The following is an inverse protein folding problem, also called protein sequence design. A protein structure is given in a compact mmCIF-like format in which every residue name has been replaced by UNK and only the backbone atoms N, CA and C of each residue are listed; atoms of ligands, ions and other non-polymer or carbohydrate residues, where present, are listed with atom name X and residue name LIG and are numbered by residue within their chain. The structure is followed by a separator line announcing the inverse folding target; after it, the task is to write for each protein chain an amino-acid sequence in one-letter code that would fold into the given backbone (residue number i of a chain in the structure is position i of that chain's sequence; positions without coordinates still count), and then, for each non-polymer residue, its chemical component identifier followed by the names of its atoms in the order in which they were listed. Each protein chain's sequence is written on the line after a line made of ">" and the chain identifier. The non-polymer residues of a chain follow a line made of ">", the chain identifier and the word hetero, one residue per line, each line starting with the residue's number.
data_IF_316156122692
#
_entry.id   IF_316156122692
#
_cell.length_a   1.000
_cell.length_b   1.000
_cell.length_c   1.000
_cell.angle_alpha   90.00
_cell.angle_beta   90.00
_cell.angle_gamma   90.00
#
_symmetry.space_group_name_H-M   'P 1'
#
loop_
_entity.id
_entity.type
_entity.pdbx_description
1 polymer ?
#
# COMPACT_ATOMS: atom_id res chain seq x y z
N UNK A 1 16.68 -5.10 -50.30
CA UNK A 1 16.91 -6.08 -49.45
C UNK A 1 18.02 -5.72 -48.57
N UNK A 2 18.15 -5.55 -47.66
CA UNK A 2 19.56 -5.97 -46.55
C UNK A 2 18.55 -6.39 -45.32
N UNK A 3 19.11 -7.43 -44.99
CA UNK A 3 18.95 -8.47 -43.92
C UNK A 3 19.41 -7.57 -42.30
N UNK A 4 17.80 -7.77 -41.67
CA UNK A 4 18.33 -7.11 -40.12
C UNK A 4 19.33 -8.10 -39.57
N UNK A 5 20.07 -7.53 -38.64
CA UNK A 5 20.84 -8.45 -37.80
C UNK A 5 20.24 -8.27 -36.51
N UNK A 6 19.89 -9.48 -35.57
CA UNK A 6 19.52 -9.88 -34.83
C UNK A 6 19.71 -9.19 -33.47
N UNK A 7 19.65 -8.35 -32.94
CA UNK A 7 19.64 -7.68 -31.49
C UNK A 7 20.37 -8.68 -30.41
N UNK A 8 21.73 -8.75 -30.34
CA UNK A 8 22.07 -9.51 -29.06
C UNK A 8 21.34 -9.46 -27.76
N UNK A 9 20.66 -10.76 -27.36
CA UNK A 9 20.32 -10.57 -26.07
C UNK A 9 21.82 -10.34 -24.98
N UNK A 10 21.91 -9.03 -24.36
CA UNK A 10 22.85 -8.47 -23.21
C UNK A 10 21.94 -9.04 -22.32
N UNK A 11 22.19 -10.70 -21.59
CA UNK A 11 21.94 -10.46 -20.29
C UNK A 11 21.72 -9.45 -19.65
N UNK A 12 20.27 -8.59 -19.19
CA UNK A 12 20.38 -8.14 -18.33
C UNK A 12 20.64 -8.54 -16.88
N UNK A 13 21.65 -7.60 -16.13
CA UNK A 13 21.87 -7.32 -14.73
C UNK A 13 20.73 -7.62 -13.95
N UNK A 14 20.08 -8.62 -13.18
CA UNK A 14 19.14 -8.05 -12.23
C UNK A 14 19.49 -6.42 -12.06
N UNK A 15 17.96 -5.77 -12.59
CA UNK A 15 17.64 -4.64 -12.27
C UNK A 15 17.38 -4.33 -11.10
N UNK A 16 18.39 -3.11 -11.01
CA UNK A 16 18.44 -3.20 -9.24
C UNK A 16 16.74 -2.86 -9.00
N UNK A 17 16.63 -3.21 -7.59
CA UNK A 17 15.24 -3.01 -6.87
C UNK A 17 14.90 -1.93 -6.95
N UNK A 18 13.61 -1.37 -7.00
CA UNK A 18 12.89 -0.10 -7.20
C UNK A 18 12.38 0.32 -5.93
N UNK A 19 13.35 0.96 -5.69
CA UNK A 19 12.77 1.62 -3.70
C UNK A 19 12.27 3.07 -3.62
N UNK A 20 10.66 2.32 -2.86
CA UNK A 20 10.21 3.54 -2.38
C UNK A 20 9.90 3.86 -1.82
N UNK A 21 10.33 5.20 -0.96
CA UNK A 21 9.97 5.50 0.78
C UNK A 21 8.60 6.49 0.75
N UNK A 22 7.92 6.33 1.61
CA UNK A 22 6.66 6.93 2.10
C UNK A 22 7.03 7.38 3.56
N UNK A 23 6.60 8.85 3.67
CA UNK A 23 6.82 9.38 5.12
C UNK A 23 6.03 10.63 5.16
N UNK A 24 4.99 10.64 6.57
CA UNK A 24 4.44 12.08 6.62
C UNK A 24 4.71 12.44 7.24
N UNK A 25 5.25 14.05 6.92
CA UNK A 25 6.66 14.69 7.56
C UNK A 25 5.54 16.07 8.60
N UNK A 26 4.82 15.59 8.99
CA UNK A 26 3.51 16.64 9.50
C UNK A 26 3.96 17.42 10.71
N UNK A 27 4.74 16.66 12.03
CA UNK A 27 5.12 17.11 12.21
C UNK A 27 5.75 18.11 12.78
N UNK A 28 6.39 18.46 11.23
CA UNK A 28 7.41 19.70 11.03
C UNK A 28 7.02 20.44 9.36
N UNK A 29 6.34 19.60 8.65
CA UNK A 29 6.51 20.10 7.33
C UNK A 29 7.73 20.49 6.43
N UNK A 30 7.27 20.28 5.07
CA UNK A 30 8.85 20.04 4.36
C UNK A 30 9.89 21.36 4.60
N UNK A 31 9.14 22.72 4.34
CA UNK A 31 9.74 23.86 4.80
C UNK A 31 10.51 23.42 5.83
N UNK A 32 10.61 23.25 6.92
CA UNK A 32 11.25 23.15 8.06
C UNK A 32 12.11 22.03 8.36
N UNK A 33 11.67 21.04 7.69
CA UNK A 33 12.57 19.85 7.14
C UNK A 33 13.69 19.94 6.15
N UNK A 34 13.78 20.97 4.93
CA UNK A 34 15.03 21.19 4.63
C UNK A 34 15.69 22.69 4.23
N UNK A 35 15.56 23.02 5.64
CA UNK A 35 15.75 24.64 6.11
C UNK A 35 17.51 24.10 5.88
N UNK A 36 17.98 25.65 5.70
CA UNK A 36 19.23 25.79 5.97
C UNK A 36 19.58 26.04 7.33
N UNK A 37 18.97 26.47 8.17
CA UNK A 37 19.37 25.97 9.63
C UNK A 37 20.27 24.93 9.66
N UNK A 38 21.62 25.21 10.62
CA UNK A 38 22.32 23.73 10.76
C UNK A 38 21.83 22.86 10.92
N UNK A 39 21.74 21.34 10.71
CA UNK A 39 21.30 20.27 11.16
C UNK A 39 21.19 20.08 12.76
N UNK A 40 19.99 20.51 13.07
CA UNK A 40 19.97 20.70 14.84
C UNK A 40 19.18 19.15 15.09
N UNK A 41 19.59 18.58 16.45
CA UNK A 41 19.17 17.60 16.78
C UNK A 41 18.10 18.10 18.41
N UNK A 42 16.64 17.55 18.04
CA UNK A 42 16.24 17.59 19.61
C UNK A 42 17.21 16.82 20.58
N UNK A 43 17.14 17.08 21.91
CA UNK A 43 17.87 16.47 23.08
C UNK A 43 17.37 14.86 22.76
N UNK A 44 18.38 14.38 22.92
CA UNK A 44 18.42 13.00 23.05
C UNK A 44 17.26 12.81 24.20
N UNK A 45 16.15 11.21 23.70
CA UNK A 45 15.25 11.09 24.42
C UNK A 45 15.55 9.82 25.34
N UNK A 46 14.77 9.78 26.53
CA UNK A 46 14.74 8.35 27.15
C UNK A 46 15.56 7.35 26.93
N UNK A 47 15.89 7.25 25.59
CA UNK A 47 16.71 5.93 24.94
C UNK A 47 17.90 6.19 24.08
N UNK A 48 17.72 7.64 24.40
CA UNK A 48 19.23 8.25 23.62
C UNK A 48 19.07 8.56 22.42
N UNK A 49 17.91 8.49 21.56
CA UNK A 49 17.72 8.77 20.14
C UNK A 49 17.58 10.29 20.09
N UNK A 50 18.42 10.87 18.97
CA UNK A 50 17.94 12.54 19.07
C UNK A 50 17.22 12.66 17.69
N UNK A 51 16.30 13.43 17.65
CA UNK A 51 15.41 13.59 16.30
C UNK A 51 15.74 15.06 15.19
N UNK A 52 16.60 14.13 14.48
CA UNK A 52 17.29 15.53 13.66
C UNK A 52 16.17 16.30 13.41
N UNK A 53 15.99 17.89 13.52
CA UNK A 53 15.16 19.02 13.09
C UNK A 53 14.96 19.38 11.89
N UNK A 54 16.15 19.40 11.53
CA UNK A 54 16.51 19.78 10.22
C UNK A 54 17.59 18.83 8.87
N UNK A 55 17.05 18.59 7.68
CA UNK A 55 18.29 17.92 7.08
C UNK A 55 19.63 19.48 6.70
N UNK A 56 19.12 20.90 6.58
CA UNK A 56 19.91 21.67 5.93
C UNK A 56 20.05 22.19 4.49
N UNK A 57 19.07 20.93 3.82
CA UNK A 57 18.88 21.44 2.26
C UNK A 57 17.53 20.26 1.96
N UNK A 58 16.76 20.70 1.08
CA UNK A 58 16.08 19.02 0.47
C UNK A 58 17.02 18.45 -0.31
N UNK A 59 17.93 18.73 -1.06
CA UNK A 59 18.99 17.73 -1.37
C UNK A 59 19.84 16.67 -0.53
N UNK A 60 19.80 16.54 0.67
CA UNK A 60 20.67 16.01 1.70
C UNK A 60 19.43 15.41 2.35
N UNK A 61 18.07 15.62 2.36
CA UNK A 61 17.07 14.94 3.06
C UNK A 61 17.15 13.65 1.67
N UNK A 62 16.62 14.33 0.70
CA UNK A 62 16.05 13.21 -0.35
C UNK A 62 17.64 12.30 -0.11
N UNK A 63 18.77 13.12 -0.38
CA UNK A 63 20.04 11.70 -0.22
C UNK A 63 20.12 10.83 1.53
N UNK A 64 19.76 11.51 2.61
CA UNK A 64 19.39 10.58 2.80
C UNK A 64 18.59 9.51 3.25
N UNK A 65 17.30 9.36 2.53
CA UNK A 65 16.38 8.40 2.24
C UNK A 65 16.45 7.03 1.51
N UNK A 66 17.49 7.46 1.13
CA UNK A 66 18.36 6.55 -0.18
C UNK A 66 17.16 5.48 -0.94
N UNK A 67 16.30 6.35 -1.53
CA UNK A 67 15.25 6.04 -2.31
C UNK A 67 15.39 6.38 -3.64
N UNK A 68 14.80 5.68 -4.68
CA UNK A 68 14.52 5.88 -5.79
C UNK A 68 13.29 7.14 -6.18
N UNK A 69 12.32 6.61 -5.01
CA UNK A 69 11.03 7.73 -5.11
C UNK A 69 10.94 8.19 -3.76
N UNK A 70 10.25 8.73 -3.14
CA UNK A 70 10.15 9.78 -1.98
C UNK A 70 8.71 10.39 -2.20
N UNK A 71 8.05 9.70 -1.10
CA UNK A 71 6.47 10.25 -1.62
C UNK A 71 6.48 10.65 0.28
N UNK A 72 6.46 12.27 0.49
CA UNK A 72 6.07 13.05 1.46
C UNK A 72 4.24 13.58 1.65
N UNK A 73 4.03 13.46 2.76
CA UNK A 73 2.90 13.64 3.07
C UNK A 73 2.74 14.79 3.73
N UNK A 74 1.73 15.75 4.27
CA UNK A 74 1.48 16.68 5.41
C UNK A 74 2.90 17.87 4.88
N UNK A 75 3.09 18.40 3.71
CA UNK A 75 4.27 19.16 2.75
C UNK A 75 3.92 20.67 3.68
N UNK A 76 2.40 20.87 4.07
CA UNK A 76 1.77 22.24 4.66
C UNK A 76 2.62 23.25 3.62
N UNK A 77 3.10 23.07 2.50
CA UNK A 77 3.17 24.52 1.89
C UNK A 77 1.77 25.20 1.35
N UNK A 78 1.86 26.83 1.58
CA UNK A 78 1.00 27.45 0.84
C UNK A 78 1.27 27.27 -0.04
N UNK A 79 2.51 27.90 -1.00
CA UNK A 79 2.62 27.69 -2.20
C UNK A 79 4.38 27.27 -2.71
N UNK A 80 4.41 26.74 -4.01
CA UNK A 80 5.26 26.27 -4.31
C UNK A 80 6.56 27.24 -4.41
N UNK A 81 7.58 26.97 -3.70
CA UNK A 81 8.77 27.87 -3.58
C UNK A 81 10.03 26.62 -4.03
N UNK A 82 10.71 27.54 -5.11
CA UNK A 82 11.86 26.73 -6.17
C UNK A 82 12.67 25.66 -5.41
N UNK A 83 13.29 26.53 -4.13
CA UNK A 83 13.87 25.42 -3.31
C UNK A 83 13.42 24.18 -2.67
N UNK A 84 12.35 24.26 -2.83
CA UNK A 84 11.67 23.29 -2.14
C UNK A 84 10.66 22.22 -3.24
N UNK A 85 11.04 22.36 -4.62
CA UNK A 85 10.37 21.77 -5.45
C UNK A 85 11.79 21.36 -6.48
N UNK A 86 12.52 21.84 -6.90
CA UNK A 86 13.64 21.67 -7.83
C UNK A 86 14.94 21.61 -7.24
N UNK A 87 15.33 20.17 -7.15
CA UNK A 87 16.96 19.35 -6.53
C UNK A 87 17.46 18.61 -7.50
N UNK A 88 18.89 19.00 -7.90
CA UNK A 88 19.49 18.24 -8.98
C UNK A 88 19.61 16.99 -9.18
N UNK A 89 18.99 16.37 -10.25
CA UNK A 89 18.56 14.56 -10.31
C UNK A 89 17.26 14.36 -9.66
N UNK A 90 16.30 14.78 -9.50
CA UNK A 90 15.14 14.87 -8.88
C UNK A 90 14.05 15.86 -10.22
N UNK A 91 12.78 14.91 -10.09
CA UNK A 91 11.44 15.63 -10.61
C UNK A 91 10.78 15.52 -9.54
N UNK A 92 10.07 16.43 -9.20
CA UNK A 92 8.69 16.35 -8.32
C UNK A 92 7.48 17.01 -8.51
N UNK A 93 6.65 16.72 -8.26
CA UNK A 93 5.30 16.81 -8.22
C UNK A 93 3.95 16.87 -7.39
N UNK A 94 3.60 17.70 -7.21
CA UNK A 94 2.77 18.40 -5.64
C UNK A 94 1.36 18.35 -5.82
N UNK A 95 0.60 17.90 -5.10
CA UNK A 95 -0.54 18.14 -4.25
C UNK A 95 -0.82 19.41 -3.47
N UNK A 96 -1.16 20.64 -3.55
CA UNK A 96 -1.49 21.77 -1.96
C UNK A 96 -2.61 21.90 -1.73
N UNK A 97 -2.84 22.24 -0.28
CA UNK A 97 -4.14 22.63 -0.37
C UNK A 97 -4.27 23.97 -0.69
N UNK A 98 -5.81 23.79 -1.29
CA UNK A 98 -6.80 24.82 -1.78
C UNK A 98 -7.66 25.54 -0.87
N UNK A 99 -8.44 24.75 -0.13
CA UNK A 99 -9.40 25.15 0.84
C UNK A 99 -8.16 26.41 1.88
N UNK A 100 -9.75 27.16 1.77
CA UNK A 100 -9.50 28.21 3.13
C UNK A 100 -10.10 28.25 4.03
N UNK A 101 -10.26 27.17 4.62
CA UNK A 101 -11.43 26.81 5.93
C UNK A 101 -9.92 27.39 7.22
N UNK A 102 -11.32 27.89 8.39
CA UNK A 102 -9.87 28.49 9.39
C UNK A 102 -9.32 26.85 9.99
N UNK A 103 -9.39 25.78 9.90
CA UNK A 103 -9.16 24.47 10.04
C UNK A 103 -7.89 24.28 8.97
N UNK A 104 -7.18 24.87 8.12
CA UNK A 104 -6.37 24.58 6.32
C UNK A 104 -5.18 25.94 6.88
N UNK A 105 -5.31 26.73 8.34
CA UNK A 105 -4.46 27.95 8.27
C UNK A 105 -4.25 28.53 7.37
N UNK A 106 -4.95 29.03 6.16
CA UNK A 106 -4.83 29.68 5.31
C UNK A 106 -3.64 28.73 3.98
N UNK A 107 -4.21 27.68 4.30
CA UNK A 107 -3.53 27.02 3.09
C UNK A 107 -2.10 26.11 3.23
N UNK A 108 -1.80 26.64 4.58
CA UNK A 108 -0.81 25.60 4.98
C UNK A 108 -0.92 24.27 6.16
N UNK A 109 -1.95 23.47 4.98
CA UNK A 109 -2.02 22.26 6.03
C UNK A 109 -2.19 20.88 4.37
N UNK A 110 -2.57 19.88 4.54
CA UNK A 110 -2.21 18.60 3.97
C UNK A 110 -1.37 18.87 3.32
N UNK A 111 -1.12 18.69 1.60
CA UNK A 111 -0.26 18.68 0.72
C UNK A 111 0.38 17.33 0.81
N UNK A 112 1.05 17.05 -0.07
CA UNK A 112 1.65 15.89 -0.72
C UNK A 112 2.74 16.24 -1.45
N UNK A 113 3.70 15.23 -1.53
CA UNK A 113 4.62 15.91 -2.73
C UNK A 113 5.51 14.40 -3.08
N UNK A 114 5.67 13.89 -4.36
CA UNK A 114 6.61 13.08 -4.77
C UNK A 114 7.76 13.25 -5.56
N UNK A 115 8.96 13.18 -5.34
CA UNK A 115 9.99 13.36 -5.84
C UNK A 115 10.56 11.67 -6.15
N UNK A 116 11.27 11.98 -7.39
CA UNK A 116 11.89 11.00 -8.42
C UNK A 116 13.27 10.95 -8.61
N UNK A 117 13.69 10.12 -8.65
CA UNK A 117 15.23 10.18 -9.24
C UNK A 117 15.10 10.43 -10.85
N UNK A 118 15.83 11.47 -11.48
CA UNK A 118 15.27 11.35 -12.93
C UNK A 118 15.67 10.24 -14.08
N UNK A 119 16.43 8.89 -13.68
CA UNK A 119 16.44 7.67 -14.36
C UNK A 119 14.86 7.01 -13.55
N UNK A 120 14.10 7.32 -12.86
CA UNK A 120 12.82 7.19 -12.24
C UNK A 120 11.62 7.57 -12.66
N UNK A 121 11.72 8.94 -13.45
CA UNK A 121 11.02 9.60 -14.34
C UNK A 121 9.77 9.14 -14.45
N UNK A 122 8.18 9.88 -14.17
CA UNK A 122 6.95 9.37 -14.06
C UNK A 122 7.13 9.31 -15.90
N UNK A 123 6.57 8.47 -16.47
CA UNK A 123 5.85 8.74 -17.94
C UNK A 123 4.48 10.19 -18.26
N UNK A 124 4.01 9.63 -16.45
CA UNK A 124 2.66 10.37 -16.40
C UNK A 124 2.79 10.77 -15.09
N UNK A 125 1.88 12.20 -14.71
CA UNK A 125 1.92 11.90 -13.60
C UNK A 125 0.12 13.11 -13.52
N UNK A 126 -0.39 12.92 -12.41
CA UNK A 126 -1.61 14.01 -12.18
C UNK A 126 -1.85 14.51 -10.71
N UNK A 127 -2.26 15.48 -10.43
CA UNK A 127 -3.07 15.93 -9.20
C UNK A 127 -4.25 15.60 -9.05
N UNK A 128 -4.62 14.88 -7.61
CA UNK A 128 -6.03 15.05 -7.09
C UNK A 128 -6.69 13.13 -7.43
N UNK A 129 -7.05 12.89 -6.60
CA UNK A 129 -7.44 11.48 -7.11
C UNK A 129 -8.60 11.20 -7.92
N UNK A 130 -9.45 12.54 -8.05
CA UNK A 130 -10.56 12.19 -9.14
C UNK A 130 -10.39 12.63 -10.31
N UNK A 131 -9.31 13.25 -10.80
CA UNK A 131 -8.66 13.48 -12.08
C UNK A 131 -9.60 14.76 -12.75
N UNK A 132 -10.22 15.40 -11.80
CA UNK A 132 -11.12 16.81 -12.29
C UNK A 132 -10.07 18.03 -11.91
N UNK A 133 -8.74 17.80 -11.41
CA UNK A 133 -7.77 18.91 -11.60
C UNK A 133 -6.94 18.36 -12.74
N UNK A 134 -6.80 17.57 -12.81
CA UNK A 134 -5.87 17.18 -14.25
C UNK A 134 -6.21 15.81 -14.44
N UNK A 135 -6.88 15.57 -15.71
CA UNK A 135 -6.88 14.47 -16.53
C UNK A 135 -5.84 13.54 -17.90
N UNK A 136 -4.54 13.91 -17.04
CA UNK A 136 -3.07 13.52 -18.14
C UNK A 136 -3.38 11.98 -17.71
N UNK A 137 -3.82 11.41 -16.26
CA UNK A 137 -3.64 9.84 -16.46
C UNK A 137 -5.02 9.13 -17.09
N UNK A 138 -5.97 10.09 -17.72
CA UNK A 138 -7.48 9.63 -18.36
C UNK A 138 -8.37 8.94 -17.27
N UNK A 139 -9.17 7.88 -17.27
CA UNK A 139 -9.76 7.05 -16.63
C UNK A 139 -10.74 7.20 -15.01
N UNK A 140 -11.29 8.62 -15.38
CA UNK A 140 -12.23 8.76 -14.40
C UNK A 140 -13.70 8.59 -14.39
N UNK A 141 -14.18 7.19 -15.31
CA UNK A 141 -15.35 6.77 -15.99
C UNK A 141 -16.30 6.73 -14.42
N UNK A 142 -15.58 6.12 -13.92
CA UNK A 142 -16.60 5.62 -12.76
C UNK A 142 -17.04 6.36 -11.57
N UNK A 143 -16.03 7.72 -11.05
CA UNK A 143 -16.04 9.17 -10.32
C UNK A 143 -16.89 9.84 -10.76
N UNK A 144 -17.25 9.98 -12.17
CA UNK A 144 -17.60 10.62 -12.88
C UNK A 144 -19.33 10.71 -13.40
N UNK A 145 -20.03 9.42 -13.29
CA UNK A 145 -20.80 8.39 -13.08
C UNK A 145 -21.66 9.26 -11.96
N UNK A 146 -21.14 9.10 -10.88
CA UNK A 146 -21.26 9.55 -9.33
C UNK A 146 -21.42 10.73 -8.55
N UNK A 147 -21.05 11.25 -9.16
CA UNK A 147 -20.82 12.44 -8.60
C UNK A 147 -20.74 14.14 -9.69
N UNK A 148 -21.31 14.91 -9.49
CA UNK A 148 -20.75 16.26 -10.08
C UNK A 148 -19.14 16.74 -9.93
N UNK A 149 -18.95 17.70 -10.82
CA UNK A 149 -17.57 18.02 -10.91
C UNK A 149 -17.58 19.15 -9.78
N UNK A 150 -18.13 19.86 -9.20
CA UNK A 150 -18.11 20.71 -7.75
C UNK A 150 -17.29 19.66 -6.41
N UNK A 151 -18.00 18.93 -6.28
CA UNK A 151 -17.98 17.62 -5.44
C UNK A 151 -16.89 16.97 -5.76
N UNK A 152 -15.98 16.70 -6.77
CA UNK A 152 -15.10 16.13 -7.04
C UNK A 152 -13.96 17.20 -7.13
N UNK A 153 -14.31 18.53 -7.58
CA UNK A 153 -13.25 19.81 -7.29
C UNK A 153 -13.36 19.80 -5.53
N UNK A 154 -14.39 19.29 -4.76
CA UNK A 154 -14.40 19.52 -2.92
C UNK A 154 -13.52 18.59 -2.47
N UNK A 155 -13.57 16.94 -2.96
CA UNK A 155 -12.85 16.22 -2.23
C UNK A 155 -11.04 16.42 -2.90
N UNK A 156 -11.02 17.07 -4.10
CA UNK A 156 -9.73 17.16 -4.46
C UNK A 156 -9.33 18.67 -3.27
N UNK A 157 -9.74 19.22 -3.39
CA UNK A 157 -9.38 20.61 -2.71
C UNK A 157 -8.57 20.78 -1.63
N UNK A 158 -8.10 19.41 -0.71
CA UNK A 158 -7.25 19.85 -0.02
C UNK A 158 -6.00 18.78 -0.06
N UNK A 159 -5.71 18.68 -1.49
CA UNK A 159 -4.00 18.82 -1.58
C UNK A 159 -3.81 17.09 -1.32
N UNK A 160 -4.57 16.03 -1.16
CA UNK A 160 -4.45 15.30 -0.36
C UNK A 160 -3.68 13.84 -1.49
N UNK A 161 -3.31 14.18 -2.88
CA UNK A 161 -3.19 13.29 -3.61
C UNK A 161 -2.45 13.25 -4.77
N UNK A 162 -1.26 12.47 -5.47
CA UNK A 162 -0.62 13.03 -6.68
C UNK A 162 -0.33 11.49 -7.10
N UNK A 163 -0.58 11.46 -8.23
CA UNK A 163 -0.58 10.41 -8.92
C UNK A 163 0.72 10.04 -9.62
N UNK A 164 1.67 8.85 -10.11
CA UNK A 164 2.62 9.37 -10.68
C UNK A 164 2.94 7.99 -11.14
N UNK A 165 2.92 7.65 -12.74
CA UNK A 165 2.62 6.60 -13.91
C UNK A 165 4.17 6.17 -14.00
N UNK A 166 4.96 5.14 -13.59
CA UNK A 166 6.38 4.28 -13.94
C UNK A 166 5.87 2.96 -14.58
N UNK A 167 6.23 3.49 -16.22
CA UNK A 167 6.27 2.32 -16.92
C UNK A 167 4.56 1.47 -16.43
N UNK A 168 4.15 0.57 -16.00
CA UNK A 168 3.30 -0.42 -15.71
C UNK A 168 2.58 -0.04 -14.54
N UNK A 169 3.54 0.73 -13.55
CA UNK A 169 3.03 0.88 -12.69
C UNK A 169 2.56 2.50 -12.24
N UNK A 170 1.22 2.53 -11.71
CA UNK A 170 0.49 3.71 -11.02
C UNK A 170 0.78 3.55 -9.43
N UNK A 171 1.41 4.88 -8.97
CA UNK A 171 1.92 5.20 -7.39
C UNK A 171 0.88 6.21 -7.29
N UNK A 172 0.29 5.84 -6.19
CA UNK A 172 -0.64 7.07 -5.73
C UNK A 172 0.19 7.45 -4.41
N UNK A 173 0.42 8.47 -4.05
CA UNK A 173 1.17 8.99 -2.86
C UNK A 173 -0.06 9.79 -2.62
N UNK A 174 -0.64 9.23 -1.15
CA UNK A 174 -1.84 9.93 -0.08
C UNK A 174 -1.95 10.45 1.10
N UNK A 175 -2.56 11.07 1.07
CA UNK A 175 -2.43 11.59 2.64
C UNK A 175 -4.31 11.54 3.20
N UNK A 176 -4.55 10.06 3.52
CA UNK A 176 -6.20 10.38 4.09
C UNK A 176 -6.82 11.16 5.13
N UNK A 177 -7.91 11.86 5.08
CA UNK A 177 -8.21 13.04 6.26
C UNK A 177 -8.08 11.66 7.50
N UNK A 178 -7.80 12.49 8.41
CA UNK A 178 -7.93 12.35 10.12
C UNK A 178 -9.25 13.22 10.27
N UNK A 179 -9.53 12.55 11.61
CA UNK A 179 -10.68 11.87 12.16
C UNK A 179 -10.74 13.06 13.30
N UNK A 180 -10.01 14.07 13.85
CA UNK A 180 -9.35 14.89 14.53
C UNK A 180 -10.15 15.88 15.03
N UNK A 181 -11.29 16.22 14.21
CA UNK A 181 -12.37 17.18 15.29
C UNK A 181 -13.07 17.13 16.38
N UNK A 182 -13.08 17.86 17.50
CA UNK A 182 -13.54 17.82 18.75
C UNK A 182 -15.14 18.77 18.93
N UNK A 183 -15.20 19.36 17.60
CA UNK A 183 -16.32 19.66 17.67
C UNK A 183 -17.47 18.82 17.06
N UNK A 184 -18.93 18.52 17.69
CA UNK A 184 -19.54 16.96 16.94
C UNK A 184 -19.67 17.40 15.40
N UNK A 185 -20.38 18.60 14.86
CA UNK A 185 -20.68 19.16 14.09
C UNK A 185 -19.90 18.58 12.58
N UNK A 186 -18.37 19.13 12.81
CA UNK A 186 -17.55 19.13 12.43
C UNK A 186 -16.64 17.73 12.22
N UNK A 187 -17.06 17.76 13.44
CA UNK A 187 -16.33 15.88 13.27
C UNK A 187 -17.18 14.84 12.09
N UNK A 188 -18.49 15.35 12.70
CA UNK A 188 -19.30 14.56 11.10
C UNK A 188 -18.95 14.91 9.84
N UNK A 189 -18.88 16.11 9.79
CA UNK A 189 -18.14 16.91 8.18
C UNK A 189 -17.27 15.96 7.97
N UNK A 190 -16.11 16.11 8.85
CA UNK A 190 -14.81 15.36 8.52
C UNK A 190 -15.29 13.87 8.38
N UNK A 191 -15.82 13.10 8.57
CA UNK A 191 -15.99 11.76 8.74
C UNK A 191 -16.90 11.54 7.21
N UNK A 192 -17.68 12.53 6.91
CA UNK A 192 -18.27 12.45 5.41
C UNK A 192 -17.29 12.52 4.35
N UNK A 193 -16.69 13.59 4.40
CA UNK A 193 -15.25 14.07 4.05
C UNK A 193 -14.64 12.83 3.47
N UNK A 194 -13.94 12.56 4.51
CA UNK A 194 -13.05 11.30 4.31
C UNK A 194 -13.79 9.62 4.12
N UNK A 195 -14.98 9.73 3.93
CA UNK A 195 -15.72 8.34 3.80
C UNK A 195 -15.95 9.05 1.67
N UNK A 196 -16.19 9.82 1.42
CA UNK A 196 -16.41 10.46 0.14
C UNK A 196 -14.57 10.47 -0.79
N UNK A 197 -13.92 10.84 0.32
CA UNK A 197 -12.50 10.72 -0.30
C UNK A 197 -12.17 9.19 -0.40
N UNK A 198 -12.40 8.27 0.74
CA UNK A 198 -11.55 6.73 0.17
C UNK A 198 -12.74 6.04 -0.79
N UNK A 199 -14.06 6.73 -0.93
CA UNK A 199 -14.87 5.99 -2.10
C UNK A 199 -13.93 6.14 -3.30
N UNK A 200 -13.49 7.59 -3.63
CA UNK A 200 -12.98 8.29 -5.15
C UNK A 200 -11.53 7.42 -5.23
N UNK A 201 -11.01 7.36 -3.82
CA UNK A 201 -9.73 6.54 -3.76
C UNK A 201 -9.56 5.38 -4.33
N UNK A 202 -11.07 4.10 -4.06
CA UNK A 202 -11.02 3.23 -4.00
C UNK A 202 -11.30 3.18 -5.38
N UNK A 203 -12.36 3.85 -5.90
CA UNK A 203 -12.81 4.09 -7.75
C UNK A 203 -11.63 4.01 -8.50
N UNK A 204 -10.75 5.44 -8.14
CA UNK A 204 -9.95 5.67 -8.60
C UNK A 204 -8.64 3.85 -8.93
N UNK A 205 -8.30 3.80 -7.89
CA UNK A 205 -7.26 2.40 -8.02
C UNK A 205 -8.28 1.42 -8.94
N UNK A 206 -9.48 1.32 -8.61
CA UNK A 206 -10.20 0.00 -9.49
C UNK A 206 -9.80 0.42 -11.25
N UNK A 207 -9.33 1.85 -11.40
CA UNK A 207 -10.21 2.19 -12.66
C UNK A 207 -8.45 1.90 -13.02
N UNK A 208 -7.99 2.12 -12.72
CA UNK A 208 -6.05 2.38 -13.19
C UNK A 208 -5.88 0.55 -13.41
N UNK A 209 -6.10 -0.07 -12.69
CA UNK A 209 -5.95 -1.81 -12.16
C UNK A 209 -6.99 -1.98 -13.55
N UNK A 210 -7.87 -1.52 -13.98
CA UNK A 210 -8.81 -2.25 -15.05
C UNK A 210 -8.37 -1.77 -16.32
N UNK A 211 -7.53 -0.75 -16.04
CA UNK A 211 -6.64 -0.71 -17.84
C UNK A 211 -5.19 -1.43 -17.49
N UNK A 212 -5.34 -1.63 -16.75
CA UNK A 212 -4.38 -2.96 -16.83
C UNK A 212 -2.75 -2.65 -16.19
N UNK A 213 -3.19 -1.28 -15.16
CA UNK A 213 -1.43 -0.86 -14.42
C UNK A 213 -1.88 -1.80 -12.96
N UNK A 214 -0.06 -1.77 -12.68
CA UNK A 214 -0.54 -2.38 -11.51
C UNK A 214 -0.31 -1.18 -10.52
N UNK A 215 -1.19 -1.11 -9.32
CA UNK A 215 -1.10 -0.10 -8.29
C UNK A 215 -0.48 0.09 -7.18
N UNK A 216 0.25 0.71 -6.99
CA UNK A 216 0.85 0.89 -5.18
C UNK A 216 0.10 2.27 -4.63
N UNK A 217 -1.00 1.99 -3.80
CA UNK A 217 -1.03 3.03 -2.91
C UNK A 217 -0.49 3.05 -2.25
N UNK A 218 0.38 4.25 -1.57
CA UNK A 218 1.28 4.20 -0.65
C UNK A 218 0.83 5.79 0.15
N UNK A 219 1.36 5.50 1.56
CA UNK A 219 1.34 6.91 2.51
C UNK A 219 0.22 6.81 3.46
N UNK A 220 -0.06 7.76 4.47
CA UNK A 220 -0.75 7.95 5.47
C UNK A 220 -2.22 7.58 5.18
N UNK A 221 -3.18 6.61 5.52
CA UNK A 221 -4.49 5.92 5.39
C UNK A 221 -5.18 6.72 6.45
N UNK A 222 -4.34 7.11 7.61
CA UNK A 222 -5.45 7.45 8.75
C UNK A 222 -6.24 6.06 9.07
N UNK A 223 -6.29 5.19 9.04
CA UNK A 223 -6.57 3.76 9.58
C UNK A 223 -5.41 2.82 10.14
N UNK A 224 -5.93 2.44 11.04
CA UNK A 224 -4.75 1.11 11.65
C UNK A 224 -6.42 -0.21 10.53
N UNK A 225 -5.37 -0.53 10.24
CA UNK A 225 -5.93 -2.51 9.79
C UNK A 225 -6.37 -3.25 10.77
N UNK A 226 -5.78 -3.54 11.50
CA UNK A 226 -6.08 -4.40 12.42
C UNK A 226 -5.62 -3.68 14.15
N UNK A 227 -6.25 -4.75 14.91
CA UNK A 227 -5.72 -4.72 16.70
C UNK A 227 -4.20 -4.65 16.68
N UNK A 228 -3.55 -5.70 15.73
CA UNK A 228 -2.32 -6.08 15.72
C UNK A 228 -1.04 -4.41 15.50
N UNK A 229 -1.85 -3.60 14.81
CA UNK A 229 -1.62 -2.24 14.29
C UNK A 229 -1.93 -0.97 15.01
N UNK A 230 -2.35 -1.34 16.52
CA UNK A 230 -2.95 -0.14 16.99
C UNK A 230 -2.17 -0.49 18.91
N UNK A 231 -1.30 -0.33 19.97
CA UNK A 231 -0.34 -0.39 20.73
C UNK A 231 -1.85 -0.54 21.70
N UNK A 232 -2.29 1.05 21.82
CA UNK A 232 -3.86 0.85 22.72
C UNK A 232 -4.72 -0.31 22.21
N UNK A 233 -5.31 -0.61 21.65
CA UNK A 233 -6.04 -2.08 21.15
C UNK A 233 -5.36 -3.10 21.22
N UNK A 234 -4.46 -3.59 21.05
CA UNK A 234 -3.38 -4.35 21.70
C UNK A 234 -3.51 -4.79 23.30
N UNK A 235 -3.69 -3.77 23.88
CA UNK A 235 -3.46 -4.04 25.15
C UNK A 235 -4.95 -4.12 26.08
N UNK A 236 -6.01 -4.29 24.90
CA UNK A 236 -7.46 -4.13 25.85
C UNK A 236 -7.44 -5.85 26.05
N UNK A 237 -7.51 -5.63 27.06
CA UNK A 237 -8.16 -7.01 28.02
C UNK A 237 -9.77 -7.38 27.61
N UNK A 238 -10.13 -6.42 26.90
CA UNK A 238 -11.54 -6.92 26.71
C UNK A 238 -11.88 -6.68 25.45
N UNK A 239 -13.03 -7.09 24.46
CA UNK A 239 -13.52 -7.14 22.59
C UNK A 239 -13.37 -5.50 23.10
N UNK A 240 -12.31 -4.65 21.44
CA UNK A 240 -12.49 -3.20 21.08
C UNK A 240 -14.16 -2.83 20.99
N UNK A 241 -14.38 -1.40 20.68
CA UNK A 241 -15.48 -0.83 20.19
C UNK A 241 -15.49 -1.43 18.68
N UNK A 242 -17.14 -1.86 17.95
CA UNK A 242 -16.76 -1.62 16.74
C UNK A 242 -16.03 -1.09 16.01
N UNK A 243 -15.35 -1.90 14.82
CA UNK A 243 -14.63 -1.12 13.74
C UNK A 243 -14.91 0.51 13.61
N UNK A 244 -14.13 1.49 12.85
CA UNK A 244 -14.92 2.71 12.65
C UNK A 244 -15.12 2.23 10.95
N UNK A 245 -15.97 2.97 9.98
CA UNK A 245 -16.28 2.79 9.10
C UNK A 245 -15.38 2.79 8.08
N UNK A 246 -14.45 3.57 8.54
CA UNK A 246 -13.17 3.52 7.35
C UNK A 246 -12.09 2.13 7.46
N UNK A 247 -12.08 1.41 9.04
CA UNK A 247 -11.60 0.39 8.70
C UNK A 247 -12.49 -0.75 8.36
N UNK A 248 -13.57 -0.88 8.44
CA UNK A 248 -14.29 -1.88 7.88
C UNK A 248 -13.98 -1.85 6.47
N UNK A 249 -14.16 -0.58 5.58
CA UNK A 249 -13.90 0.05 4.07
C UNK A 249 -12.27 -0.57 3.79
N UNK A 250 -11.20 -0.48 4.72
CA UNK A 250 -10.20 -1.07 4.55
C UNK A 250 -10.00 -2.43 4.44
N UNK A 251 -11.19 -3.14 5.68
CA UNK A 251 -10.95 -4.41 6.06
C UNK A 251 -11.28 -5.37 4.18
N UNK A 252 -12.55 -4.66 4.12
CA UNK A 252 -13.21 -5.34 2.83
C UNK A 252 -12.24 -5.59 1.52
N UNK A 253 -11.37 -4.38 1.57
CA UNK A 253 -10.48 -4.43 0.46
C UNK A 253 -8.93 -5.06 0.85
N UNK A 254 -9.11 -5.47 2.09
CA UNK A 254 -7.55 -6.95 2.06
C UNK A 254 -8.28 -7.80 2.57
N UNK A 255 -9.71 -7.96 2.63
CA UNK A 255 -10.40 -9.23 2.96
C UNK A 255 -10.38 -11.10 2.53
N UNK A 256 -10.75 -11.57 2.36
CA UNK A 256 -11.34 -12.68 1.74
C UNK A 256 -12.66 -12.78 1.18
N UNK A 257 -13.12 -13.36 -0.10
CA UNK A 257 -12.25 -14.60 -0.63
C UNK A 257 -11.70 -14.21 -1.83
N UNK A 258 -11.45 -13.10 -2.26
CA UNK A 258 -10.50 -11.86 -3.13
C UNK A 258 -10.25 -10.81 -3.13
N UNK A 259 -9.29 -10.30 -2.25
CA UNK A 259 -8.76 -8.84 -1.73
C UNK A 259 -8.16 -8.39 -2.92
N UNK A 260 -8.66 -7.42 -2.99
CA UNK A 260 -8.24 -6.36 -4.10
C UNK A 260 -6.92 -5.64 -3.97
N UNK A 261 -6.51 -5.21 -2.72
CA UNK A 261 -5.36 -5.11 -2.71
C UNK A 261 -4.42 -6.07 -1.61
N UNK A 262 -3.20 -6.27 -1.35
CA UNK A 262 -1.98 -6.93 -0.45
C UNK A 262 -1.62 -5.77 0.17
N UNK A 263 -1.96 -5.92 1.62
CA UNK A 263 -0.85 -5.11 2.37
C UNK A 263 1.11 -5.00 2.78
N UNK A 264 1.95 -4.78 2.11
CA UNK A 264 2.95 -5.21 1.81
C UNK A 264 3.32 -5.46 3.06
N UNK A 265 3.49 -4.89 4.04
CA UNK A 265 4.00 -4.96 4.99
C UNK A 265 3.94 -6.44 5.80
N UNK A 266 1.97 -6.60 6.30
CA UNK A 266 1.47 -7.64 6.15
C UNK A 266 1.57 -9.25 5.17
N UNK A 267 2.17 -8.97 4.01
CA UNK A 267 2.51 -9.83 3.10
C UNK A 267 3.89 -9.81 3.72
N UNK A 268 5.01 -9.44 4.04
CA UNK A 268 6.05 -10.25 4.84
C UNK A 268 6.80 -9.96 6.28
N UNK A 269 5.16 -9.67 6.96
CA UNK A 269 5.24 -9.77 8.28
C UNK A 269 3.94 -9.77 8.73
N UNK A 270 3.12 -10.76 8.88
CA UNK A 270 1.85 -11.51 8.66
C UNK A 270 1.22 -10.65 10.50
N UNK A 271 2.53 -11.65 11.43
CA UNK A 271 2.12 -11.48 13.04
C UNK A 271 2.79 -10.55 13.47
N UNK A 272 3.80 -9.85 12.86
CA UNK A 272 4.53 -8.81 13.51
C UNK A 272 3.99 -7.64 14.25
N UNK A 273 3.59 -7.72 15.73
CA UNK A 273 3.31 -6.94 16.39
C UNK A 273 4.39 -5.41 16.95
N UNK A 274 3.72 -4.64 17.05
CA UNK A 274 4.73 -3.23 17.44
C UNK A 274 5.55 -2.34 16.48
N UNK A 275 5.10 -2.61 15.54
CA UNK A 275 5.61 -2.29 14.11
C UNK A 275 4.53 -1.31 13.95
N UNK A 276 5.25 0.17 14.58
CA UNK A 276 3.92 1.23 14.56
C UNK A 276 4.44 2.62 13.75
N UNK A 277 3.85 3.42 13.28
CA UNK A 277 4.34 4.39 12.09
C UNK A 277 3.88 5.68 12.28
N UNK A 278 2.97 5.93 13.16
CA UNK A 278 2.22 6.87 13.84
C UNK A 278 2.63 7.06 15.88
N UNK A 279 3.43 8.19 15.89
CA UNK A 279 3.12 8.54 17.84
C UNK A 279 2.42 9.83 18.28
N UNK A 280 1.94 9.68 19.14
CA UNK A 280 1.57 10.77 19.59
C UNK A 280 2.50 11.85 20.53
N UNK A 281 3.20 12.46 19.48
CA UNK A 281 4.92 13.32 20.32
C UNK A 281 4.59 14.13 21.69
N UNK A 282 3.54 14.39 21.92
CA UNK A 282 3.52 16.02 23.06
C UNK A 282 3.40 14.35 24.31
N UNK A 283 2.66 13.02 24.01
CA UNK A 283 2.74 12.36 25.55
C UNK A 283 4.20 11.80 25.36
N UNK A 284 4.86 11.78 24.49
CA UNK A 284 6.16 11.40 24.49
C UNK A 284 5.39 9.26 24.29
N UNK A 285 4.36 9.12 23.36
CA UNK A 285 4.14 8.23 23.20
C UNK A 285 5.18 6.92 22.44
N UNK A 286 6.38 7.58 21.97
CA UNK A 286 7.16 7.09 21.13
C UNK A 286 8.17 6.45 21.45
N UNK A 287 8.50 7.13 22.67
CA UNK A 287 9.54 6.40 24.03
C UNK A 287 9.04 5.26 24.28
N UNK A 288 7.50 5.03 24.16
CA UNK A 288 6.68 3.52 25.13
C UNK A 288 6.59 2.92 23.99
N UNK A 289 6.92 3.10 22.91
CA UNK A 289 6.43 2.30 21.36
C UNK A 289 4.77 2.42 21.53
N UNK A 290 4.35 3.50 21.76
CA UNK A 290 2.68 3.30 22.21
C UNK A 290 2.35 4.34 20.81
N UNK A 291 2.05 3.56 19.73
CA UNK A 291 1.78 3.87 18.33
C UNK A 291 0.69 2.78 17.54
N UNK A 292 0.44 3.50 16.60
CA UNK A 292 -0.17 3.17 15.43
C UNK A 292 0.08 2.72 14.32
N UNK A 293 0.36 1.67 13.58
CA UNK A 293 0.67 1.56 12.02
C UNK A 293 -0.59 2.17 10.89
N UNK A 294 -0.60 3.51 10.18
CA UNK A 294 -1.67 3.87 9.01
C UNK A 294 -0.87 4.29 8.42
N UNK A 295 0.41 4.43 7.91
CA UNK A 295 1.48 4.55 6.94
C UNK A 295 1.59 2.63 6.50
N UNK A 296 0.95 3.17 5.16
CA UNK A 296 0.91 1.38 4.60
C UNK A 296 1.29 1.75 3.14
N UNK A 297 1.64 0.56 2.65
CA UNK A 297 1.80 0.48 1.56
C UNK A 297 0.92 -0.87 0.41
N UNK A 298 -0.07 -0.61 0.04
CA UNK A 298 -1.14 -1.49 -0.72
C UNK A 298 -1.01 -1.82 -2.26
N UNK A 299 -0.69 -2.99 -2.76
CA UNK A 299 -0.68 -3.27 -4.10
C UNK A 299 -1.92 -3.84 -4.38
N UNK A 300 -1.92 -3.58 -6.03
CA UNK A 300 -3.26 -3.93 -6.34
C UNK A 300 -2.60 -4.65 -8.25
N UNK A 301 -2.67 -5.26 -8.75
CA UNK A 301 -3.29 -6.41 -7.92
C UNK A 301 -2.40 -7.02 -6.64
N UNK A 302 -3.06 -7.80 -5.80
CA UNK A 302 -1.94 -8.72 -5.08
C UNK A 302 -0.95 -9.52 -5.88
N UNK A 303 0.26 -9.35 -5.29
CA UNK A 303 1.59 -10.04 -5.99
C UNK A 303 1.18 -11.17 -5.26
N UNK A 304 1.46 -12.47 -6.16
CA UNK A 304 1.82 -14.01 -6.15
C UNK A 304 2.69 -14.12 -4.87
N UNK A 305 2.55 -14.04 -4.25
CA UNK A 305 3.38 -14.23 -2.81
C UNK A 305 3.86 -15.41 -2.82
N UNK A 306 5.49 -15.89 -2.43
CA UNK A 306 5.97 -17.68 -2.31
C UNK A 306 5.11 -17.89 -0.78
N UNK A 307 4.58 -19.16 -0.97
CA UNK A 307 4.34 -19.76 -0.33
C UNK A 307 5.18 -19.81 1.10
N UNK A 308 4.51 -19.36 2.06
CA UNK A 308 5.41 -18.78 3.40
C UNK A 308 5.73 -20.69 3.85
N UNK A 309 6.64 -21.29 3.79
CA UNK A 309 7.11 -22.43 4.85
C UNK A 309 7.12 -22.05 5.98
N UNK A 310 5.88 -22.80 6.93
CA UNK A 310 5.70 -22.24 8.26
C UNK A 310 6.64 -23.52 8.51
N UNK A 311 7.87 -22.97 8.95
CA UNK A 311 8.57 -24.48 9.84
C UNK A 311 7.65 -24.10 11.66
N UNK A 312 6.96 -25.46 11.63
CA UNK A 312 6.19 -25.78 12.93
C UNK A 312 6.63 -26.52 13.40
N UNK A 313 7.81 -26.71 14.56
CA UNK A 313 8.04 -27.58 15.20
C UNK A 313 7.16 -28.32 15.92
N UNK A 314 6.66 -29.87 15.14
CA UNK A 314 5.49 -30.39 15.94
C UNK A 314 5.95 -31.79 16.71
N UNK A 315 5.38 -31.65 18.34
CA UNK A 315 5.44 -32.55 18.72
C UNK A 315 4.01 -33.52 18.33
N UNK A 316 4.79 -34.46 18.14
CA UNK A 316 3.50 -35.75 17.29
C UNK A 316 2.28 -36.17 18.11
N UNK A 317 1.18 -35.70 17.38
CA UNK A 317 -0.44 -35.96 18.03
C UNK A 317 -0.73 -36.41 16.66
N UNK A 318 -1.38 -37.97 16.12
CA UNK A 318 -1.62 -38.57 15.51
C UNK A 318 -2.72 -38.89 15.14
N UNK A 319 -3.54 -37.88 13.95
CA UNK A 319 -4.82 -37.57 13.86
C UNK A 319 -4.87 -38.01 12.09
N UNK A 320 -5.91 -38.83 11.05
CA UNK A 320 -5.41 -39.21 10.09
C UNK A 320 -6.29 -37.90 9.37
N UNK A 321 -5.94 -37.16 8.15
CA UNK A 321 -6.26 -36.20 7.67
C UNK A 321 -7.04 -36.29 6.10
N UNK A 322 -7.81 -36.47 5.75
CA UNK A 322 -8.64 -36.63 4.49
C UNK A 322 -8.85 -35.47 3.40
N UNK A 323 -8.18 -35.34 2.52
CA UNK A 323 -8.60 -34.52 1.88
C UNK A 323 -9.69 -34.30 0.97
N UNK A 324 -10.58 -33.23 2.04
CA UNK A 324 -12.39 -32.82 1.64
C UNK A 324 -12.05 -31.86 0.76
N UNK A 325 -13.30 -31.62 -0.27
CA UNK A 325 -13.56 -30.21 -0.66
C UNK A 325 -14.29 -29.64 0.61
N UNK A 326 -14.71 -28.36 0.17
CA UNK A 326 -15.10 -27.51 1.11
C UNK A 326 -16.34 -27.18 1.33
N UNK A 327 -17.26 -28.49 0.29
CA UNK A 327 -18.56 -29.00 0.41
C UNK A 327 -18.45 -30.48 0.72
N UNK A 328 -17.75 -31.09 1.03
CA UNK A 328 -17.95 -32.46 1.75
C UNK A 328 -17.84 -33.70 0.63
N UNK A 329 -17.32 -33.13 -0.98
CA UNK A 329 -17.58 -33.94 -2.25
C UNK A 329 -16.33 -34.46 -2.28
N UNK A 330 -16.50 -35.49 -2.94
CA UNK A 330 -14.71 -36.68 -3.16
C UNK A 330 -14.44 -35.69 -4.64
N UNK A 331 -13.00 -35.64 -4.57
CA UNK A 331 -12.15 -34.93 -5.18
C UNK A 331 -10.95 -36.59 -6.37
N UNK A 332 -11.11 -36.68 -7.50
CA UNK A 332 -10.48 -37.17 -8.69
C UNK A 332 -9.19 -37.19 -8.34
N UNK A 333 -8.33 -38.26 -7.72
CA UNK A 333 -6.81 -38.10 -8.36
C UNK A 333 -6.24 -38.64 -9.49
N UNK A 334 -5.53 -37.64 -9.89
CA UNK A 334 -5.36 -38.22 -11.53
C UNK A 334 -3.59 -38.04 -11.83
N UNK A 335 -2.87 -38.39 -12.69
CA UNK A 335 -1.33 -38.36 -12.71
C UNK A 335 -0.85 -37.82 -14.44
N UNK A 336 -0.11 -36.82 -14.08
CA UNK A 336 0.07 -36.14 -15.48
C UNK A 336 1.00 -37.23 -16.20
N UNK A 337 0.30 -37.76 -17.95
CA UNK A 337 1.10 -38.38 -18.31
C UNK A 337 2.30 -37.30 -19.48
N UNK A 338 1.55 -36.24 -19.71
CA UNK A 338 1.97 -35.77 -20.63
C UNK A 338 3.73 -35.23 -20.29
N UNK A 339 4.74 -35.39 -21.26
CA UNK A 339 6.35 -34.84 -21.59
C UNK A 339 6.68 -33.66 -20.81
N UNK A 340 6.76 -33.37 -19.45
CA UNK A 340 7.48 -32.05 -19.14
C UNK A 340 7.94 -31.91 -17.73
N UNK A 341 7.70 -30.59 -17.22
CA UNK A 341 8.30 -30.98 -15.70
C UNK A 341 7.27 -31.35 -14.74
N UNK A 342 6.30 -31.44 -15.31
CA UNK A 342 5.47 -32.17 -14.01
C UNK A 342 5.25 -33.48 -14.69
N UNK A 343 5.24 -34.18 -15.88
CA UNK A 343 5.03 -35.68 -15.41
C UNK A 343 5.57 -36.03 -14.80
N UNK A 344 4.82 -37.51 -14.41
CA UNK A 344 4.42 -38.27 -13.13
C UNK A 344 3.80 -37.00 -11.84
N UNK A 345 3.41 -36.23 -11.78
CA UNK A 345 2.87 -35.60 -10.89
C UNK A 345 1.67 -35.83 -10.57
N UNK A 346 1.23 -36.41 -9.12
CA UNK A 346 -0.57 -36.61 -8.82
C UNK A 346 -0.82 -35.06 -8.74
N UNK A 347 -2.29 -34.92 -8.93
CA UNK A 347 -2.96 -33.65 -8.84
C UNK A 347 -4.60 -34.51 -8.16
N UNK A 348 -5.20 -33.57 -8.09
CA UNK A 348 -6.71 -33.59 -7.81
C UNK A 348 -7.27 -32.63 -8.27
N UNK A 349 -8.73 -33.15 -9.00
CA UNK A 349 -9.63 -32.27 -9.25
C UNK A 349 -11.27 -32.79 -8.98
N UNK A 350 -11.98 -31.61 -9.06
CA UNK A 350 -13.45 -31.91 -9.26
C UNK A 350 -13.31 -33.36 -9.57
N UNK A 351 -14.60 -34.09 -8.98
CA UNK A 351 -15.35 -35.12 -9.53
C UNK A 351 -16.26 -34.75 -10.21
N UNK A 352 -17.44 -34.11 -10.42
CA UNK A 352 -18.23 -33.57 -11.13
C UNK A 352 -17.88 -33.40 -12.13
N UNK A 353 -18.90 -33.52 -13.63
CA UNK A 353 -19.15 -33.58 -14.42
C UNK A 353 -19.40 -32.15 -14.69
N UNK A 354 -18.99 -31.34 -16.34
CA UNK A 354 -19.16 -30.23 -16.85
C UNK A 354 -20.31 -29.88 -16.82
N UNK A 355 -21.00 -28.90 -15.64
CA UNK A 355 -22.28 -28.06 -16.65
C UNK A 355 -22.85 -26.67 -16.75
N UNK A 356 -24.23 -26.20 -16.83
CA UNK A 356 -24.12 -24.90 -16.79
C UNK A 356 -24.27 -24.07 -15.69
N UNK A 357 -23.66 -22.88 -16.24
CA UNK A 357 -23.40 -21.74 -15.33
C UNK A 357 -24.28 -21.33 -14.30
N UNK A 358 -23.61 -22.03 -12.99
CA UNK A 358 -24.89 -21.24 -11.77
C UNK A 358 -25.57 -22.98 -10.94
N UNK A 359 -24.92 -24.00 -11.91
CA UNK A 359 -25.65 -25.16 -11.41
C UNK A 359 -24.68 -25.55 -10.19
N UNK A 360 -24.96 -25.69 -9.00
CA UNK A 360 -24.23 -26.11 -8.01
C UNK A 360 -23.64 -28.03 -7.70
N UNK A 361 -24.39 -28.39 -8.55
CA UNK A 361 -24.08 -29.80 -8.80
C UNK A 361 -23.08 -30.22 -9.76
N UNK A 362 -22.99 -28.84 -11.10
CA UNK A 362 -21.81 -28.91 -11.31
C UNK A 362 -20.61 -28.78 -11.34
N UNK A 363 -19.06 -29.12 -12.03
CA UNK A 363 -17.72 -29.00 -11.95
C UNK A 363 -17.69 -27.85 -11.74
N UNK A 364 -17.12 -27.67 -10.02
CA UNK A 364 -16.57 -26.72 -9.64
C UNK A 364 -15.30 -25.95 -9.53
N UNK A 365 -14.57 -26.68 -10.61
CA UNK A 365 -13.65 -26.06 -11.23
C UNK A 365 -11.82 -26.30 -10.02
N UNK A 366 -12.13 -27.21 -8.95
CA UNK A 366 -11.70 -27.54 -8.01
C UNK A 366 -10.24 -27.50 -8.38
N UNK A 367 -8.78 -28.05 -8.18
CA UNK A 367 -7.57 -28.17 -8.40
C UNK A 367 -6.69 -28.26 -7.65
N UNK A 368 -5.77 -29.17 -7.51
CA UNK A 368 -4.78 -29.10 -5.93
C UNK A 368 -3.61 -30.13 -6.03
N UNK A 369 -2.60 -29.47 -6.48
CA UNK A 369 -1.31 -30.59 -6.53
C UNK A 369 -1.37 -32.06 -5.80
N UNK A 370 -1.29 -33.08 -5.87
CA UNK A 370 -0.81 -33.81 -4.56
C UNK A 370 0.58 -33.37 -3.54
N UNK A 371 0.68 -33.57 -2.51
CA UNK A 371 1.87 -33.18 -1.94
C UNK A 371 2.95 -34.15 -2.10
N UNK A 372 4.27 -33.81 -2.72
CA UNK A 372 5.10 -34.53 -3.07
C UNK A 372 6.13 -35.52 -1.88
N UNK A 373 5.89 -36.87 -1.92
CA UNK A 373 6.07 -37.64 -1.06
C UNK A 373 7.82 -37.19 -0.36
N UNK A 374 7.94 -37.51 0.75
CA UNK A 374 9.36 -36.80 1.13
C UNK A 374 10.27 -38.32 0.82
N UNK A 375 11.50 -38.16 0.21
CA UNK A 375 11.90 -38.98 0.14
C UNK A 375 12.98 -39.03 1.07
N UNK A 376 13.03 -40.09 2.07
CA UNK A 376 13.87 -40.02 2.96
C UNK A 376 15.26 -40.09 2.02
N UNK A 377 16.20 -39.33 3.10
CA UNK A 377 18.11 -39.85 2.52
C UNK A 377 18.12 -40.48 3.09
N UNK A 378 18.62 -42.02 2.12
CA UNK A 378 19.04 -43.26 2.63
C UNK A 378 20.46 -42.22 2.93
N UNK A 379 21.22 -42.03 4.31
CA UNK A 379 22.46 -41.91 4.84
C UNK A 379 23.53 -42.75 4.40
N UNK A 380 24.56 -41.72 3.67
CA UNK A 380 25.67 -42.67 3.44
C UNK A 380 26.31 -44.22 4.05
N UNK A 381 26.51 -44.96 3.58
CA UNK A 381 26.84 -46.25 4.34
C UNK A 381 28.38 -46.02 5.35
N UNK A 382 28.40 -46.82 6.47
CA UNK A 382 29.27 -47.19 7.25
C UNK A 382 29.89 -45.75 8.36
#
# INVERSE_FOLDING_TARGET
>A
MAAAQPCCHRGSEPSHPLRVVSWNIGLRGLATLASSTAASFDAPDVHGISRRQSFGSLATLLAALDADIVCFQEVKLREMERHLALVDGWDSYFSLCRAREPRTSGGRYAGVATFCRTGCRPRLAAEGVTGVLDSSIGHRASLVAESSEEELRQIDSEGRCVITVHADLALLNVYAPANTASDPEESERRRAFKASFLRALELRCRDLAAAGLRVLLIGDMNISPSRLDSAREAELLQAPPPPSASRLWLQALLGPPRPFFADAFRALHPARGGAYSCFHVASGADRHNYGSRIDLALLAPPPLLPSSGQAGSGQAGSGQAGSGLADGSSAHASVVKKAGPTQGKTFYSCARAEGHRGDKESNCRFFQWAAAAERKRKGPPA
#
